data_IF_424830186239
#
_entry.id   IF_424830186239
#
_cell.length_a   1.000
_cell.length_b   1.000
_cell.length_c   1.000
_cell.angle_alpha   90.00
_cell.angle_beta   90.00
_cell.angle_gamma   90.00
#
_symmetry.space_group_name_H-M   'P 1'
#
loop_
_entity.id
_entity.type
_entity.pdbx_description
1 polymer ?
#
# COMPACT_ATOMS: atom_id res chain seq x y z
N UNK A 1 43.76 -54.49 -13.64
CA UNK A 1 44.84 -53.85 -13.43
C UNK A 1 44.30 -52.33 -13.31
N UNK A 2 43.93 -51.64 -12.67
CA UNK A 2 44.93 -51.41 -11.49
C UNK A 2 43.83 -50.51 -10.46
N UNK A 3 43.23 -50.60 -9.42
CA UNK A 3 43.36 -50.07 -8.17
C UNK A 3 44.25 -48.32 -7.58
N UNK A 4 43.53 -48.08 -6.98
CA UNK A 4 43.25 -47.19 -5.84
C UNK A 4 42.92 -46.13 -5.68
N UNK A 5 41.62 -46.22 -4.31
CA UNK A 5 41.64 -46.32 -3.14
C UNK A 5 42.49 -45.09 -1.63
N UNK A 6 41.97 -44.49 -1.33
CA UNK A 6 41.15 -43.98 -0.05
C UNK A 6 41.77 -42.22 -0.03
N UNK A 7 41.55 -40.81 0.54
CA UNK A 7 41.19 -41.57 2.31
C UNK A 7 40.50 -40.19 2.65
N UNK A 8 39.70 -39.86 3.63
CA UNK A 8 38.71 -39.40 4.21
C UNK A 8 39.38 -38.59 4.98
N UNK A 9 39.11 -37.01 5.71
CA UNK A 9 39.31 -36.74 6.97
C UNK A 9 39.04 -35.63 7.38
N UNK A 10 38.21 -35.06 8.09
CA UNK A 10 37.78 -33.78 9.53
C UNK A 10 38.51 -34.39 10.77
N UNK A 11 38.43 -34.01 11.91
CA UNK A 11 38.66 -32.25 11.70
C UNK A 11 40.03 -32.15 12.89
N UNK A 12 40.33 -31.29 13.47
CA UNK A 12 39.54 -30.77 15.00
C UNK A 12 39.35 -29.08 15.47
N UNK A 13 38.51 -29.05 16.17
CA UNK A 13 38.29 -27.57 16.80
C UNK A 13 39.31 -27.39 17.64
N UNK A 14 39.79 -25.80 18.10
CA UNK A 14 40.78 -25.78 19.17
C UNK A 14 40.26 -25.10 20.01
N UNK A 15 40.31 -25.15 21.45
CA UNK A 15 39.86 -24.44 22.62
C UNK A 15 40.36 -23.13 22.64
N UNK A 16 39.22 -22.32 23.45
CA UNK A 16 39.39 -21.37 25.06
C UNK A 16 40.81 -21.39 25.21
N UNK A 17 40.17 -19.20 25.47
CA UNK A 17 41.00 -18.79 26.30
C UNK A 17 40.38 -17.78 26.64
N UNK A 18 40.08 -17.85 27.64
CA UNK A 18 39.32 -16.63 28.90
C UNK A 18 40.72 -16.22 29.03
N UNK A 19 40.63 -14.51 28.64
CA UNK A 19 41.34 -13.93 30.33
C UNK A 19 40.73 -12.52 29.92
N UNK A 20 40.12 -12.65 31.13
CA UNK A 20 39.43 -10.86 31.39
C UNK A 20 40.54 -9.40 31.69
N UNK A 21 40.11 -8.00 31.46
CA UNK A 21 40.84 -6.90 31.86
C UNK A 21 39.83 -6.19 31.64
N UNK A 22 39.28 -5.84 32.98
CA UNK A 22 38.94 -5.11 33.68
C UNK A 22 39.54 -3.43 33.64
N UNK A 23 38.44 -2.57 33.36
CA UNK A 23 38.40 -1.15 34.48
C UNK A 23 39.53 -0.15 33.66
N UNK A 24 38.73 0.81 33.99
CA UNK A 24 38.02 1.69 34.93
C UNK A 24 37.57 3.35 34.22
N UNK A 25 36.77 4.27 34.86
CA UNK A 25 35.80 5.18 34.68
C UNK A 25 36.42 6.91 34.63
N UNK A 26 36.34 7.58 34.44
CA UNK A 26 36.30 9.34 34.60
C UNK A 26 34.77 9.66 34.44
N UNK A 27 34.34 10.02 35.01
CA UNK A 27 33.78 10.72 36.70
C UNK A 27 34.57 12.40 36.16
N UNK A 28 33.75 13.13 36.01
CA UNK A 28 32.83 14.36 36.79
C UNK A 28 33.54 15.68 35.98
N UNK A 29 32.51 16.99 36.55
CA UNK A 29 32.15 17.23 37.46
C UNK A 29 31.12 18.62 37.14
N UNK A 30 29.76 18.86 38.08
CA UNK A 30 28.72 19.93 38.04
C UNK A 30 29.44 20.95 38.15
N UNK A 31 29.22 22.12 37.68
CA UNK A 31 29.00 23.68 38.74
C UNK A 31 27.55 24.23 38.40
N UNK A 32 26.85 24.70 38.95
CA UNK A 32 25.84 25.43 39.15
C UNK A 32 26.39 27.14 39.14
N UNK A 33 25.28 27.64 38.32
CA UNK A 33 25.10 29.07 38.47
C UNK A 33 24.02 29.78 38.70
N UNK A 34 23.25 30.05 39.44
CA UNK A 34 21.89 30.67 39.91
C UNK A 34 21.97 32.24 39.55
N UNK A 35 21.70 33.14 39.36
CA UNK A 35 21.24 34.80 39.56
C UNK A 35 19.81 34.86 39.04
N UNK A 36 19.80 35.17 40.83
CA UNK A 36 18.69 36.24 40.78
C UNK A 36 18.53 37.70 40.75
N UNK A 37 16.73 38.40 40.15
CA UNK A 37 16.53 39.39 40.81
C UNK A 37 16.70 40.95 39.90
N UNK A 38 16.09 41.19 38.71
CA UNK A 38 15.50 42.58 39.47
C UNK A 38 14.13 42.96 38.48
N UNK A 39 12.86 42.79 38.86
CA UNK A 39 11.71 43.68 39.60
C UNK A 39 11.22 44.40 38.50
N UNK A 40 10.01 44.10 37.95
CA UNK A 40 9.04 44.92 37.88
C UNK A 40 8.79 46.11 36.28
N UNK A 41 7.77 45.61 35.71
CA UNK A 41 7.07 46.59 35.33
C UNK A 41 5.54 46.15 35.27
N UNK A 42 4.95 46.28 35.67
CA UNK A 42 2.93 46.19 35.27
C UNK A 42 2.96 46.93 33.75
N UNK A 43 2.34 46.30 32.91
CA UNK A 43 1.59 46.74 32.00
C UNK A 43 0.05 46.25 31.87
N UNK A 44 -0.65 45.98 32.43
CA UNK A 44 -2.12 45.69 31.74
C UNK A 44 -2.29 45.92 30.33
N UNK A 45 -2.91 44.56 30.17
CA UNK A 45 -3.58 44.87 28.51
C UNK A 45 -4.99 43.82 28.99
N UNK A 46 -5.73 44.18 29.07
CA UNK A 46 -7.40 43.77 28.82
C UNK A 46 -7.25 43.05 27.19
N UNK A 47 -7.37 41.21 27.69
CA UNK A 47 -8.29 40.38 26.88
C UNK A 47 -8.00 40.19 25.59
N UNK A 48 -7.64 39.42 25.35
CA UNK A 48 -8.12 38.76 23.81
C UNK A 48 -8.20 37.30 24.25
N UNK A 49 -9.50 36.44 23.53
CA UNK A 49 -9.38 35.28 24.32
C UNK A 49 -7.90 34.23 23.23
N UNK A 50 -7.86 33.52 24.24
CA UNK A 50 -7.00 32.57 23.60
C UNK A 50 -7.79 31.29 22.80
N UNK A 51 -7.23 31.16 21.10
CA UNK A 51 -7.83 30.07 20.67
C UNK A 51 -8.28 29.61 21.03
N UNK A 52 -9.37 28.42 21.58
CA UNK A 52 -10.11 27.24 21.93
C UNK A 52 -8.94 25.96 21.22
N UNK A 53 -8.20 25.19 22.16
CA UNK A 53 -7.83 24.14 21.66
C UNK A 53 -8.64 23.14 21.46
N UNK A 54 -9.12 23.20 20.30
CA UNK A 54 -10.23 21.75 19.59
C UNK A 54 -9.47 21.19 20.18
N UNK A 55 -10.18 20.01 20.80
CA UNK A 55 -9.94 18.87 21.80
C UNK A 55 -9.58 17.73 20.43
N UNK A 56 -8.42 17.32 20.48
CA UNK A 56 -8.03 16.82 19.21
C UNK A 56 -8.14 15.05 20.18
N UNK A 57 -8.58 14.91 21.29
CA UNK A 57 -9.04 14.30 21.98
C UNK A 57 -10.05 12.96 21.64
N UNK A 58 -11.00 13.91 20.73
CA UNK A 58 -12.45 12.86 20.53
C UNK A 58 -12.44 12.17 18.89
N UNK A 59 -10.87 12.80 18.18
CA UNK A 59 -10.69 11.63 17.24
C UNK A 59 -10.06 10.50 17.17
N UNK A 60 -8.86 10.13 18.58
CA UNK A 60 -8.77 9.00 18.73
C UNK A 60 -9.38 7.96 19.35
N UNK A 61 -11.02 8.22 19.14
CA UNK A 61 -11.52 6.81 19.62
C UNK A 61 -12.13 6.33 18.30
N UNK A 62 -11.73 6.33 17.16
CA UNK A 62 -12.56 5.82 15.86
C UNK A 62 -11.18 4.99 15.04
N UNK A 63 -10.17 5.63 15.82
CA UNK A 63 -8.75 4.10 14.67
C UNK A 63 -8.04 5.59 13.93
N UNK A 64 -7.18 6.29 14.20
CA UNK A 64 -6.69 7.46 13.29
C UNK A 64 -4.91 7.45 14.09
N UNK A 65 -4.30 6.18 13.65
CA UNK A 65 -2.69 6.61 13.69
C UNK A 65 -2.54 7.73 12.89
N UNK A 66 -0.95 8.80 13.30
CA UNK A 66 -0.49 9.54 12.06
C UNK A 66 -0.63 9.24 10.82
N UNK A 67 -0.79 7.97 10.11
CA UNK A 67 -0.97 7.36 8.55
C UNK A 67 -1.80 6.87 8.63
N UNK A 68 -3.21 6.63 9.66
CA UNK A 68 -4.42 5.76 9.30
C UNK A 68 -5.58 6.54 8.21
N UNK A 69 -5.34 5.91 6.45
CA UNK A 69 -6.59 6.42 6.20
C UNK A 69 -7.93 6.36 6.48
N UNK A 70 -8.70 7.56 6.79
CA UNK A 70 -9.92 7.97 7.22
C UNK A 70 -11.23 7.61 6.67
N UNK A 71 -12.08 7.32 6.57
CA UNK A 71 -13.27 6.83 5.80
C UNK A 71 -13.62 8.28 4.99
N UNK A 72 -13.53 9.11 5.68
CA UNK A 72 -13.28 10.34 4.79
C UNK A 72 -11.76 10.33 3.49
N UNK A 73 -11.48 9.95 4.05
CA UNK A 73 -9.91 10.03 2.71
C UNK A 73 -10.24 8.62 2.32
N UNK A 74 -11.00 7.85 2.44
CA UNK A 74 -11.36 7.07 1.21
C UNK A 74 -12.35 7.94 0.16
N UNK A 75 -13.67 8.34 0.76
CA UNK A 75 -14.54 9.24 0.30
C UNK A 75 -14.16 9.98 -1.27
N UNK A 76 -12.79 10.64 -0.09
CA UNK A 76 -12.21 12.05 -1.14
C UNK A 76 -11.36 11.39 -2.19
N UNK A 77 -10.54 10.04 -2.63
CA UNK A 77 -9.85 9.26 -3.16
C UNK A 77 -10.90 8.88 -4.10
N UNK A 78 -12.23 8.31 -3.50
CA UNK A 78 -13.18 7.84 -4.09
C UNK A 78 -13.75 9.22 -5.32
N UNK A 79 -14.28 10.09 -4.92
CA UNK A 79 -14.88 11.08 -5.59
C UNK A 79 -13.47 12.01 -6.76
N UNK A 80 -12.11 11.97 -6.18
CA UNK A 80 -11.35 12.15 -7.50
C UNK A 80 -11.16 11.42 -8.29
N UNK A 81 -11.32 10.42 -8.28
CA UNK A 81 -11.45 8.52 -9.88
C UNK A 81 -12.54 8.53 -10.53
N UNK A 82 -13.56 9.45 -9.96
CA UNK A 82 -15.22 9.04 -10.15
C UNK A 82 -15.78 10.27 -10.01
N UNK A 83 -14.77 11.39 -11.04
CA UNK A 83 -15.62 12.96 -11.52
C UNK A 83 -15.25 12.94 -13.15
N UNK A 84 -15.20 11.97 -13.87
CA UNK A 84 -15.29 11.71 -14.72
C UNK A 84 -16.53 11.49 -15.98
N UNK A 85 -16.38 10.78 -17.24
CA UNK A 85 -17.88 10.59 -18.27
C UNK A 85 -17.89 9.13 -18.09
N UNK A 86 -16.75 8.49 -16.93
CA UNK A 86 -16.96 7.00 -17.29
C UNK A 86 -16.77 6.25 -18.49
N UNK A 87 -17.11 5.41 -18.78
CA UNK A 87 -16.51 4.16 -20.01
C UNK A 87 -15.16 3.60 -19.58
N UNK A 88 -14.75 3.22 -20.82
CA UNK A 88 -13.43 2.80 -21.17
C UNK A 88 -11.68 3.09 -20.79
N UNK A 89 -11.46 3.00 -20.23
CA UNK A 89 -10.00 3.99 -20.31
C UNK A 89 -9.26 3.91 -21.67
N UNK A 90 -8.39 5.41 -21.73
CA UNK A 90 -8.61 5.06 -23.47
C UNK A 90 -6.82 4.33 -23.73
N UNK A 91 -7.64 3.78 -24.88
CA UNK A 91 -6.58 3.08 -25.57
C UNK A 91 -5.21 4.11 -25.67
N UNK A 92 -3.87 2.65 -25.31
CA UNK A 92 -2.58 3.42 -25.27
C UNK A 92 -1.89 3.47 -24.49
N UNK A 93 -2.66 3.73 -23.05
CA UNK A 93 -2.62 4.65 -21.68
C UNK A 93 -2.32 3.00 -21.07
N UNK A 94 -1.07 3.27 -19.86
CA UNK A 94 -0.43 1.94 -18.81
C UNK A 94 -2.11 1.32 -17.78
N UNK A 95 -2.87 2.48 -18.04
CA UNK A 95 -4.24 1.68 -17.83
C UNK A 95 -5.09 0.67 -18.39
N UNK A 96 -5.10 0.91 -19.77
CA UNK A 96 -5.46 0.06 -20.29
C UNK A 96 -5.29 -1.14 -20.70
N UNK A 97 -3.44 -1.38 -21.33
CA UNK A 97 -2.67 -2.21 -21.39
C UNK A 97 -2.83 -2.83 -19.92
N UNK A 98 -2.87 -2.27 -18.79
CA UNK A 98 -2.85 -3.38 -17.56
C UNK A 98 -4.14 -4.08 -17.25
N UNK A 99 -5.21 -3.11 -17.30
CA UNK A 99 -6.34 -4.00 -17.17
C UNK A 99 -6.95 -5.33 -18.78
N UNK A 100 -5.96 -5.04 -18.94
CA UNK A 100 -6.24 -6.20 -20.33
C UNK A 100 -5.58 -7.45 -19.81
N UNK A 101 -4.16 -6.58 -19.85
CA UNK A 101 -3.08 -8.13 -19.34
C UNK A 101 -3.50 -8.71 -18.13
N UNK A 102 -4.28 -8.28 -17.14
CA UNK A 102 -4.57 -9.23 -15.78
C UNK A 102 -5.86 -9.37 -15.89
N UNK A 103 -6.93 -8.80 -16.40
CA UNK A 103 -8.56 -9.14 -16.40
C UNK A 103 -8.85 -10.24 -18.20
N UNK A 104 -8.03 -9.93 -18.81
CA UNK A 104 -8.49 -10.44 -20.23
C UNK A 104 -8.11 -11.87 -19.84
N UNK A 105 -8.80 -12.87 -18.92
CA UNK A 105 -8.87 -14.37 -19.19
C UNK A 105 -10.16 -14.82 -17.92
N UNK A 106 -10.09 -15.83 -17.75
CA UNK A 106 -10.64 -16.38 -17.07
C UNK A 106 -10.23 -16.43 -15.63
N UNK A 107 -11.16 -16.45 -14.32
CA UNK A 107 -11.14 -16.63 -12.81
C UNK A 107 -11.89 -17.91 -12.86
N UNK A 108 -10.80 -18.89 -12.30
CA UNK A 108 -10.62 -19.84 -11.94
C UNK A 108 -10.97 -20.25 -10.39
N UNK A 109 -11.15 -21.41 -9.22
CA UNK A 109 -10.93 -21.45 -8.46
C UNK A 109 -9.54 -22.09 -8.62
N UNK A 110 -8.74 -22.60 -9.27
CA UNK A 110 -7.60 -23.05 -9.20
C UNK A 110 -6.84 -21.79 -9.52
N UNK A 111 -7.04 -21.08 -10.08
CA UNK A 111 -6.22 -19.85 -10.71
C UNK A 111 -6.78 -19.18 -11.72
N UNK A 112 -6.13 -17.80 -12.48
CA UNK A 112 -6.50 -17.04 -13.68
C UNK A 112 -6.12 -17.82 -14.75
N UNK A 113 -6.60 -18.28 -15.82
CA UNK A 113 -6.60 -18.51 -17.03
C UNK A 113 -6.29 -17.43 -17.92
N UNK A 114 -5.43 -17.04 -18.43
CA UNK A 114 -4.73 -16.10 -19.31
C UNK A 114 -5.51 -16.37 -20.62
N UNK A 115 -5.34 -17.66 -21.09
CA UNK A 115 -5.26 -18.39 -22.59
C UNK A 115 -6.88 -19.18 -22.20
N UNK A 116 -7.55 -19.19 -22.61
CA UNK A 116 -9.03 -20.39 -22.40
C UNK A 116 -9.26 -20.54 -24.09
N UNK A 117 -8.66 -20.10 -24.73
CA UNK A 117 -8.58 -20.57 -26.26
C UNK A 117 -8.80 -19.21 -26.88
N UNK A 118 -9.37 -18.15 -26.27
CA UNK A 118 -9.96 -17.03 -27.03
C UNK A 118 -8.92 -15.71 -27.17
N UNK A 119 -7.58 -16.29 -26.87
CA UNK A 119 -6.53 -15.04 -26.48
C UNK A 119 -5.20 -15.63 -27.75
N UNK A 120 -5.27 -15.39 -28.73
CA UNK A 120 -4.19 -15.69 -29.76
C UNK A 120 -2.50 -15.00 -29.43
N UNK A 121 -2.54 -14.48 -28.08
CA UNK A 121 -1.32 -13.27 -28.44
C UNK A 121 -1.94 -12.29 -28.17
N UNK A 122 -1.20 -11.06 -28.21
CA UNK A 122 -1.15 -9.44 -28.76
C UNK A 122 -1.43 -9.46 -30.09
N UNK A 123 -2.56 -8.88 -30.38
CA UNK A 123 -3.00 -8.96 -31.69
C UNK A 123 -1.68 -7.85 -32.73
N UNK A 124 -1.40 -8.75 -33.65
CA UNK A 124 -1.02 -7.68 -34.42
C UNK A 124 -0.69 -6.09 -34.48
N UNK A 125 0.09 -5.57 -33.80
CA UNK A 125 -0.49 -3.97 -33.50
C UNK A 125 -0.44 -4.30 -31.37
N UNK A 126 -0.99 -2.54 -31.45
CA UNK A 126 -1.32 -2.43 -29.73
C UNK A 126 -2.89 -3.18 -29.17
N UNK A 127 -3.20 -3.19 -28.13
CA UNK A 127 -4.82 -3.40 -28.08
C UNK A 127 -5.63 -2.92 -28.48
N UNK A 128 -6.84 -3.60 -28.74
CA UNK A 128 -7.91 -3.04 -29.46
C UNK A 128 -8.90 -2.53 -28.39
N UNK A 129 -9.93 -1.75 -28.61
CA UNK A 129 -11.10 -1.05 -27.97
C UNK A 129 -12.01 -2.52 -27.46
N UNK A 130 -11.78 -3.76 -28.40
CA UNK A 130 -12.67 -4.76 -27.82
C UNK A 130 -11.96 -5.60 -26.97
N UNK A 131 -10.87 -5.54 -26.66
CA UNK A 131 -10.09 -6.14 -25.53
C UNK A 131 -10.16 -5.31 -24.57
N UNK A 132 -10.03 -4.41 -24.15
CA UNK A 132 -10.07 -3.02 -23.41
C UNK A 132 -11.68 -3.31 -22.92
N UNK A 133 -12.67 -3.55 -23.75
CA UNK A 133 -13.86 -3.14 -23.42
C UNK A 133 -14.16 -4.87 -22.28
N UNK A 134 -13.62 -6.10 -22.91
CA UNK A 134 -13.46 -7.45 -22.56
C UNK A 134 -12.81 -7.13 -21.14
N UNK A 135 -11.71 -6.64 -21.00
CA UNK A 135 -10.58 -6.11 -19.41
C UNK A 135 -11.82 -5.60 -18.44
N UNK A 136 -12.43 -4.16 -19.05
CA UNK A 136 -13.01 -3.92 -18.03
C UNK A 136 -14.42 -4.43 -17.79
N UNK A 137 -14.97 -5.30 -18.49
CA UNK A 137 -16.09 -6.46 -17.75
C UNK A 137 -16.06 -7.08 -16.68
N UNK A 138 -15.00 -7.59 -17.20
CA UNK A 138 -14.20 -8.67 -16.15
C UNK A 138 -13.23 -7.84 -15.16
N UNK A 139 -12.81 -6.81 -15.26
CA UNK A 139 -12.55 -6.14 -13.60
C UNK A 139 -13.66 -5.42 -13.00
N UNK A 140 -14.53 -4.96 -13.62
CA UNK A 140 -15.78 -4.64 -12.80
C UNK A 140 -16.81 -6.18 -12.17
N UNK A 141 -16.49 -7.37 -12.56
CA UNK A 141 -16.83 -8.57 -12.40
C UNK A 141 -16.21 -8.67 -11.08
N UNK A 142 -14.93 -8.72 -11.04
CA UNK A 142 -13.88 -9.33 -9.75
C UNK A 142 -14.16 -7.92 -9.19
N UNK A 143 -14.28 -6.73 -9.16
CA UNK A 143 -14.82 -5.90 -8.37
C UNK A 143 -15.59 -6.04 -7.46
N UNK A 144 -16.94 -6.69 -8.12
CA UNK A 144 -18.03 -7.01 -7.18
C UNK A 144 -17.62 -7.91 -6.41
N UNK A 145 -17.14 -8.72 -7.00
CA UNK A 145 -16.60 -10.12 -5.83
C UNK A 145 -15.75 -10.85 -6.86
N UNK A 146 -14.33 -10.37 -5.99
CA UNK A 146 -12.99 -10.47 -6.09
C UNK A 146 -13.19 -12.30 -5.71
N UNK A 147 -12.58 -13.17 -6.67
CA UNK A 147 -12.04 -14.19 -6.22
C UNK A 147 -10.47 -13.90 -5.92
N UNK A 148 -9.42 -13.60 -5.91
CA UNK A 148 -8.23 -12.81 -5.46
C UNK A 148 -8.64 -11.71 -5.09
N UNK A 149 -8.13 -11.80 -4.00
CA UNK A 149 -7.87 -10.19 -2.85
C UNK A 149 -6.58 -10.42 -1.86
N UNK A 150 -5.55 -9.63 -2.67
CA UNK A 150 -4.19 -9.50 -1.80
C UNK A 150 -4.66 -8.52 -0.42
N UNK A 151 -3.87 -8.89 0.45
CA UNK A 151 -4.03 -8.38 2.12
C UNK A 151 -3.13 -7.30 2.44
N UNK A 152 -4.18 -5.57 2.44
CA UNK A 152 -3.12 -4.91 2.76
C UNK A 152 -2.56 -4.88 4.03
N UNK A 153 -1.71 -3.62 4.61
CA UNK A 153 -1.44 -2.96 5.44
C UNK A 153 -0.07 -3.60 5.88
N UNK A 154 1.18 -3.67 4.75
CA UNK A 154 2.51 -3.77 5.00
C UNK A 154 3.44 -4.00 3.56
N UNK A 155 4.73 -3.33 3.63
CA UNK A 155 5.18 -3.56 2.28
C UNK A 155 6.45 -4.85 2.65
N UNK A 156 7.08 -5.08 1.56
CA UNK A 156 7.96 -5.75 1.92
C UNK A 156 8.96 -6.46 3.28
N UNK A 157 8.99 -7.28 3.53
CA UNK A 157 9.05 -7.86 4.64
C UNK A 157 8.34 -7.16 6.28
N UNK A 158 7.26 -6.96 5.76
CA UNK A 158 6.21 -6.85 7.53
C UNK A 158 5.91 -8.56 7.30
N UNK A 159 5.30 -8.80 8.62
CA UNK A 159 4.82 -10.02 8.91
C UNK A 159 3.39 -9.82 8.83
N UNK A 160 2.68 -11.15 7.89
CA UNK A 160 1.87 -11.58 7.15
C UNK A 160 0.67 -11.73 8.43
N UNK A 161 1.27 -11.80 9.26
CA UNK A 161 0.31 -11.81 10.52
C UNK A 161 -0.58 -10.22 10.72
N UNK A 162 0.22 -9.24 10.20
CA UNK A 162 -0.26 -7.50 10.59
C UNK A 162 -0.69 -7.34 9.13
N UNK A 163 -1.40 -7.91 7.97
CA UNK A 163 -1.97 -7.71 6.73
C UNK A 163 -3.33 -8.46 6.84
N UNK A 164 -3.95 -6.76 6.72
CA UNK A 164 -5.30 -7.24 6.49
C UNK A 164 -6.56 -7.76 5.79
N UNK A 165 -6.96 -9.11 5.34
CA UNK A 165 -7.71 -9.21 4.14
C UNK A 165 -8.74 -8.14 3.50
N UNK A 166 -9.86 -7.96 4.55
CA UNK A 166 -10.60 -7.28 4.62
C UNK A 166 -11.04 -6.15 5.43
N UNK A 167 -10.71 -4.83 5.41
CA UNK A 167 -11.27 -4.11 6.92
C UNK A 167 -12.69 -3.43 6.92
N UNK A 168 -12.98 -4.52 6.36
CA UNK A 168 -14.85 -4.45 6.65
C UNK A 168 -15.45 -2.57 6.31
N UNK A 169 -14.87 -1.98 5.26
CA UNK A 169 -15.26 -0.81 5.00
C UNK A 169 -15.96 -1.22 3.41
N UNK A 170 -16.17 -1.72 3.41
CA UNK A 170 -16.86 -2.11 2.03
C UNK A 170 -16.68 -1.86 0.67
N UNK A 171 -15.45 -0.97 0.77
CA UNK A 171 -14.55 -0.37 -0.74
C UNK A 171 -13.58 -2.08 -1.07
N UNK A 172 -13.64 -1.53 -2.32
CA UNK A 172 -13.04 -2.26 -3.18
C UNK A 172 -11.77 -1.44 -4.73
N UNK A 173 -10.69 -2.17 -4.03
CA UNK A 173 -9.32 -1.11 -4.47
C UNK A 173 -8.93 -2.07 -5.66
N UNK A 174 -8.73 -1.52 -6.69
CA UNK A 174 -7.41 -1.39 -7.83
C UNK A 174 -6.36 -1.01 -7.63
N UNK A 175 -4.93 -1.50 -7.35
CA UNK A 175 -4.15 -1.11 -6.61
C UNK A 175 -2.79 -1.63 -7.95
N UNK A 176 -2.02 -0.53 -8.18
CA UNK A 176 -0.73 -1.46 -8.53
C UNK A 176 0.34 -1.09 -7.47
N UNK A 177 1.66 -2.55 -8.32
CA UNK A 177 2.67 -2.91 -7.41
C UNK A 177 3.83 -3.52 -8.23
N UNK A 178 4.79 -2.87 -7.85
CA UNK A 178 6.30 -3.11 -8.51
C UNK A 178 6.59 -3.81 -8.21
N UNK A 179 7.45 -5.07 -8.87
CA UNK A 179 7.77 -6.25 -8.67
C UNK A 179 9.12 -6.29 -9.14
N UNK A 180 9.66 -7.33 -9.08
CA UNK A 180 10.81 -8.04 -10.06
C UNK A 180 10.60 -7.94 -11.67
N UNK A 181 9.13 -8.72 -11.72
CA UNK A 181 8.58 -9.06 -12.65
C UNK A 181 7.66 -7.65 -13.45
N UNK A 182 8.25 -6.05 -13.16
CA UNK A 182 7.33 -5.20 -13.58
C UNK A 182 5.99 -4.94 -13.12
N UNK A 183 5.66 -4.07 -13.55
CA UNK A 183 4.36 -3.34 -13.10
C UNK A 183 2.99 -4.41 -13.22
N UNK A 184 2.66 -4.77 -12.00
CA UNK A 184 1.36 -5.19 -11.79
C UNK A 184 0.13 -4.59 -10.85
N UNK A 185 -0.99 -4.89 -11.12
CA UNK A 185 -2.48 -4.76 -10.92
C UNK A 185 -2.92 -5.87 -10.15
N UNK A 186 -3.50 -5.75 -8.61
CA UNK A 186 -4.37 -6.45 -7.82
C UNK A 186 -5.04 -6.15 -6.89
N UNK A 187 -6.34 -6.50 -6.54
CA UNK A 187 -7.17 -6.06 -6.02
C UNK A 187 -7.59 -6.43 -4.50
N UNK A 188 -8.02 -5.26 -3.66
CA UNK A 188 -8.35 -5.30 -2.13
C UNK A 188 -9.12 -5.18 -1.63
N UNK A 189 -9.67 -5.57 -0.76
CA UNK A 189 -10.70 -5.38 0.08
C UNK A 189 -10.22 -4.46 1.36
N UNK A 190 -9.40 -3.86 1.47
CA UNK A 190 -8.53 -3.33 2.44
C UNK A 190 -7.60 -1.70 2.19
N UNK A 191 -7.82 -1.17 2.71
CA UNK A 191 -6.55 -0.15 2.36
C UNK A 191 -5.46 -0.56 1.29
N UNK A 192 -4.84 -0.33 0.48
CA UNK A 192 -4.19 -1.00 -0.15
C UNK A 192 -2.32 -0.06 0.10
N UNK A 193 -1.91 0.29 1.63
CA UNK A 193 -0.80 1.04 2.11
C UNK A 193 0.43 0.53 1.26
N UNK A 194 1.23 1.30 0.97
CA UNK A 194 2.40 1.22 0.01
C UNK A 194 2.35 1.11 -1.03
N UNK A 195 1.02 0.87 -1.75
CA UNK A 195 0.90 0.59 -3.11
C UNK A 195 0.32 1.42 -3.80
N UNK A 196 0.23 1.40 -5.47
CA UNK A 196 -0.40 2.68 -6.44
C UNK A 196 -1.82 2.57 -6.17
N UNK A 197 -2.22 3.08 -5.27
CA UNK A 197 -4.06 3.12 -5.08
C UNK A 197 -4.21 3.65 -6.83
N UNK A 198 -5.13 3.11 -7.37
CA UNK A 198 -5.25 3.55 -9.01
C UNK A 198 -6.86 3.97 -9.06
N UNK A 199 -7.44 3.23 -8.75
CA UNK A 199 -9.07 3.39 -8.37
C UNK A 199 -10.10 2.14 -7.61
N UNK A 200 -11.02 3.34 -6.61
CA UNK A 200 -11.67 2.04 -5.76
C UNK A 200 -13.32 2.30 -6.07
N UNK A 201 -13.99 1.12 -5.29
CA UNK A 201 -15.39 1.07 -5.73
C UNK A 201 -16.38 0.99 -4.59
N UNK A 202 -17.25 1.17 -4.44
CA UNK A 202 -18.40 1.17 -2.96
C UNK A 202 -18.37 -0.60 -3.47
N UNK A 203 -18.03 -2.06 -3.06
CA UNK A 203 -18.18 -3.24 -3.65
C UNK A 203 -19.68 -3.44 -3.94
N UNK A 204 -20.37 -3.03 -2.98
CA UNK A 204 -22.15 -3.08 -3.29
C UNK A 204 -22.74 -2.46 -4.28
N UNK A 205 -21.57 -1.23 -4.98
CA UNK A 205 -22.60 -0.90 -6.07
C UNK A 205 -21.50 -0.44 -7.05
N UNK A 206 -20.65 -1.19 -7.86
CA UNK A 206 -19.03 -1.27 -8.73
C UNK A 206 -19.87 -0.23 -9.63
N UNK A 207 -21.05 -0.28 -10.42
CA UNK A 207 -21.09 0.10 -11.77
C UNK A 207 -21.40 1.68 -12.07
N UNK A 208 -21.78 1.69 -10.35
CA UNK A 208 -21.62 3.94 -10.18
C UNK A 208 -20.49 4.23 -10.47
N UNK A 209 -19.52 3.54 -9.80
CA UNK A 209 -17.95 4.03 -10.15
C UNK A 209 -17.72 4.32 -11.77
N UNK A 210 -18.00 3.19 -12.15
CA UNK A 210 -17.11 3.17 -13.67
C UNK A 210 -17.91 4.04 -14.42
N UNK A 211 -19.36 4.04 -14.47
CA UNK A 211 -20.07 5.19 -14.84
C UNK A 211 -19.86 6.51 -14.60
N UNK A 212 -18.66 6.76 -13.92
CA UNK A 212 -17.94 8.29 -13.60
C UNK A 212 -16.85 8.33 -13.64
N UNK A 213 -15.57 6.86 -13.82
CA UNK A 213 -14.30 6.79 -13.78
C UNK A 213 -14.08 8.24 -14.66
N UNK A 214 -13.05 8.50 -13.77
CA UNK A 214 -11.78 9.61 -14.33
C UNK A 214 -10.63 8.89 -14.83
N UNK A 215 -10.63 8.34 -15.88
CA UNK A 215 -9.75 7.85 -16.56
C UNK A 215 -8.04 8.57 -16.20
N UNK A 216 -8.42 10.11 -16.26
CA UNK A 216 -7.18 10.42 -16.09
C UNK A 216 -6.63 10.75 -15.02
N UNK A 217 -7.42 10.56 -14.02
CA UNK A 217 -7.11 10.91 -12.06
C UNK A 217 -6.59 9.63 -11.99
N UNK A 218 -7.19 8.12 -12.92
CA UNK A 218 -6.21 7.05 -12.63
C UNK A 218 -5.40 6.81 -12.77
N UNK A 219 -5.05 7.31 -14.27
CA UNK A 219 -3.57 7.31 -14.63
C UNK A 219 -2.63 8.36 -13.83
N UNK A 220 -2.72 9.13 -13.60
CA UNK A 220 -1.74 9.83 -12.60
C UNK A 220 -1.48 9.19 -11.40
N UNK A 221 -2.33 8.15 -11.06
CA UNK A 221 -2.08 7.85 -9.49
C UNK A 221 -1.14 6.79 -9.82
N UNK A 222 -0.56 6.41 -11.13
CA UNK A 222 0.49 5.41 -11.38
C UNK A 222 1.51 5.16 -10.66
N UNK A 223 2.09 7.19 -10.46
CA UNK A 223 3.08 7.37 -9.75
C UNK A 223 3.35 7.95 -8.31
N UNK A 224 1.97 7.83 -7.91
CA UNK A 224 1.70 7.67 -6.37
C UNK A 224 1.26 7.07 -5.59
N UNK A 225 2.42 6.80 -4.45
CA UNK A 225 2.31 5.27 -3.20
C UNK A 225 1.18 6.17 -2.52
N UNK A 226 0.01 5.37 -1.89
CA UNK A 226 -1.02 5.68 -0.62
C UNK A 226 -0.06 5.10 0.45
N UNK A 227 0.07 6.04 1.19
CA UNK A 227 0.85 6.14 2.17
C UNK A 227 2.30 5.40 2.21
N UNK A 228 2.71 4.81 3.36
CA UNK A 228 4.24 4.23 3.21
C UNK A 228 4.43 2.86 3.62
N UNK A 229 5.07 1.96 3.32
CA UNK A 229 4.92 0.66 3.26
C UNK A 229 5.10 -0.03 5.03
N UNK A 230 5.07 1.30 5.44
CA UNK A 230 5.75 0.71 7.06
C UNK A 230 4.54 1.19 7.80
N UNK A 231 3.07 1.55 7.44
CA UNK A 231 1.76 1.75 8.06
C UNK A 231 1.10 0.40 8.64
N UNK A 232 1.32 0.61 9.77
CA UNK A 232 0.21 -0.66 9.87
C UNK A 232 -0.86 -0.66 10.17
N UNK A 233 -1.78 -1.35 9.19
CA UNK A 233 -2.86 -1.45 8.75
C UNK A 233 -3.96 -2.14 10.43
N UNK A 234 -4.67 -1.49 11.00
CA UNK A 234 -5.24 -1.84 12.54
C UNK A 234 -6.68 -2.63 12.50
#
# INVERSE_FOLDING_TARGET
FGSSHFGSSLPPPRSCSTMARTSRPILAVAVLAAGACLASQLLAFVGAPAPSARPQTALRARGGGEYDVSDADIEAFYASVTSGGGGDPPKGTVISELIVKFFHGEFTPQGFIRYSGLWKGPPPGGIGKKDIAVGVAKLKEQMANPMFVTKGGGGAGVDETQKVVDDGKGWVWLAADMGPGGLAVELFKSVPYGKRALFVAKQANVEEAFSKADWGAVLANVEKTLGGPQIKQR
#
